data_IF_308949835939
#
_entry.id   IF_308949835939
#
_cell.length_a   1.000
_cell.length_b   1.000
_cell.length_c   1.000
_cell.angle_alpha   90.00
_cell.angle_beta   90.00
_cell.angle_gamma   90.00
#
_symmetry.space_group_name_H-M   'P 1'
#
loop_
_entity.id
_entity.type
_entity.pdbx_description
1 polymer ?
#
# COMPACT_ATOMS: atom_id res chain seq x y z
N UNK A 1 -8.41 6.70 -13.79
CA UNK A 1 -6.81 7.07 -13.39
C UNK A 1 -6.40 5.92 -11.97
N UNK A 2 -5.60 5.52 -12.12
CA UNK A 2 -4.60 5.34 -11.11
C UNK A 2 -3.41 4.36 -10.71
N UNK A 3 -2.47 4.03 -10.04
CA UNK A 3 -1.33 3.63 -10.64
C UNK A 3 -0.97 1.98 -9.91
N UNK A 4 -0.46 1.42 -10.98
CA UNK A 4 -0.09 -0.62 -10.88
C UNK A 4 0.81 -0.04 -10.04
N UNK A 5 1.59 -0.68 -8.89
CA UNK A 5 2.45 -0.76 -7.97
C UNK A 5 2.92 -2.21 -7.56
N UNK A 6 4.17 -3.01 -7.36
CA UNK A 6 4.46 -3.70 -6.72
C UNK A 6 5.00 -3.59 -5.73
N UNK A 7 4.76 -4.56 -4.22
CA UNK A 7 5.74 -4.58 -3.29
C UNK A 7 6.69 -5.49 -3.29
N UNK A 8 7.89 -5.26 -3.23
CA UNK A 8 9.47 -5.91 -2.88
C UNK A 8 10.03 -5.49 -2.20
N UNK A 9 10.26 -6.75 -1.57
CA UNK A 9 11.27 -6.82 0.12
C UNK A 9 12.90 -7.46 -0.15
N UNK A 10 14.05 -6.87 0.33
CA UNK A 10 15.54 -7.60 0.09
C UNK A 10 14.67 -9.18 0.94
N UNK A 11 14.73 -9.37 1.48
CA UNK A 11 14.22 -10.66 2.17
C UNK A 11 13.36 -11.83 1.08
N UNK A 12 13.19 -11.31 0.03
CA UNK A 12 12.55 -11.90 -1.16
C UNK A 12 10.88 -11.93 -1.41
N UNK A 13 10.19 -11.04 -0.07
CA UNK A 13 9.10 -11.18 -0.32
C UNK A 13 8.82 -9.98 -1.47
N UNK A 14 7.83 -10.98 -2.41
CA UNK A 14 7.49 -9.81 -3.51
C UNK A 14 5.77 -10.15 -3.56
N UNK A 15 5.11 -9.11 -4.01
CA UNK A 15 3.98 -9.27 -4.38
C UNK A 15 3.56 -9.39 -6.26
N UNK A 16 2.33 -10.00 -6.71
CA UNK A 16 1.70 -8.75 -7.59
C UNK A 16 1.52 -8.10 -7.96
N UNK A 17 1.20 -7.62 -9.26
CA UNK A 17 0.58 -6.21 -9.23
C UNK A 17 -0.60 -5.75 -8.24
N UNK A 18 -0.56 -4.32 -7.79
CA UNK A 18 -1.61 -4.21 -6.72
C UNK A 18 -1.99 -2.48 -7.34
N UNK A 19 -2.86 -2.55 -7.68
CA UNK A 19 -3.83 -1.15 -8.31
C UNK A 19 -4.52 -0.20 -7.04
N UNK A 20 -3.63 0.85 -6.95
CA UNK A 20 -3.60 1.96 -6.00
C UNK A 20 -4.22 2.93 -6.95
N UNK A 21 -6.04 3.49 -6.06
CA UNK A 21 -6.45 4.36 -6.44
C UNK A 21 -7.51 3.79 -6.78
N UNK A 22 -8.70 4.42 -7.79
CA UNK A 22 -9.90 3.61 -8.57
C UNK A 22 -10.02 3.49 -9.81
N UNK A 23 -8.85 3.88 -10.17
CA UNK A 23 -8.77 3.45 -12.02
C UNK A 23 -10.45 4.34 -13.01
N UNK A 24 -11.18 3.93 -13.59
CA UNK A 24 -12.39 4.44 -14.46
C UNK A 24 -13.61 4.20 -13.54
N UNK A 25 -13.27 3.39 -11.95
CA UNK A 25 -14.59 3.82 -11.34
C UNK A 25 -14.97 5.09 -10.59
N UNK A 26 -15.88 5.06 -9.55
CA UNK A 26 -15.79 6.37 -8.83
C UNK A 26 -15.17 6.67 -8.18
N UNK A 27 -13.85 7.63 -7.90
CA UNK A 27 -13.10 7.99 -7.10
C UNK A 27 -14.07 8.64 -5.40
N UNK A 28 -14.91 9.11 -5.78
CA UNK A 28 -15.75 9.06 -4.89
C UNK A 28 -16.17 8.13 -3.72
N UNK A 29 -16.42 6.78 -4.64
CA UNK A 29 -16.82 5.68 -3.25
C UNK A 29 -15.70 4.80 -3.74
N UNK A 30 -14.31 4.72 -4.21
CA UNK A 30 -13.39 3.26 -4.21
C UNK A 30 -12.33 4.73 -4.03
N UNK A 31 -11.21 4.36 -3.81
CA UNK A 31 -10.20 4.77 -3.04
C UNK A 31 -9.30 3.67 -2.53
N UNK A 32 -8.62 2.11 -3.57
CA UNK A 32 -7.80 1.18 -3.01
C UNK A 32 -6.36 1.06 -2.78
N UNK A 33 -5.98 1.09 -1.39
CA UNK A 33 -5.12 1.49 -0.56
C UNK A 33 -4.51 0.17 0.04
N UNK A 34 -2.79 -0.25 -0.32
CA UNK A 34 -2.57 -1.37 0.44
C UNK A 34 -3.06 -1.38 1.35
N UNK A 35 -3.21 -3.04 2.47
CA UNK A 35 -3.29 -2.68 3.85
C UNK A 35 -2.50 -4.50 3.91
N UNK A 36 -2.31 -4.55 5.04
CA UNK A 36 -2.13 -5.61 5.90
C UNK A 36 -3.10 -6.01 7.18
N UNK A 37 -3.30 -7.31 7.24
CA UNK A 37 -4.13 -8.06 8.20
C UNK A 37 -3.10 -7.52 9.30
N UNK A 38 -3.37 -7.60 10.70
CA UNK A 38 -2.46 -8.62 11.73
C UNK A 38 -2.09 -9.36 12.05
N UNK A 39 -0.73 -9.63 11.76
CA UNK A 39 -0.38 -11.41 11.32
C UNK A 39 -0.57 -12.05 10.38
N UNK A 40 -0.88 -11.45 9.12
CA UNK A 40 -0.93 -11.67 7.80
C UNK A 40 0.73 -11.85 7.35
N UNK A 41 0.88 -12.88 6.60
CA UNK A 41 2.09 -12.69 5.57
C UNK A 41 1.89 -12.07 4.32
N UNK A 42 0.64 -11.73 3.70
CA UNK A 42 0.44 -10.85 2.66
C UNK A 42 -0.77 -9.51 2.28
N UNK A 43 -0.06 -8.59 1.41
CA UNK A 43 -0.54 -7.43 1.37
C UNK A 43 -2.12 -7.34 0.40
N UNK A 44 -2.85 -6.66 0.81
CA UNK A 44 -4.34 -6.68 0.13
C UNK A 44 -4.80 -5.28 -0.23
N UNK A 45 -5.24 -4.97 -1.32
CA UNK A 45 -5.71 -3.89 -1.64
C UNK A 45 -7.20 -3.92 -1.02
N UNK A 46 -7.40 -2.81 0.01
CA UNK A 46 -8.75 -2.52 0.56
C UNK A 46 -9.30 -0.95 -0.36
N UNK A 47 -10.45 -1.37 -0.35
CA UNK A 47 -11.18 0.68 -0.52
C UNK A 47 -11.31 1.38 1.13
N UNK A 48 -10.40 2.13 1.30
CA UNK A 48 -10.26 2.97 2.39
C UNK A 48 -11.30 4.13 2.75
N UNK A 49 -12.23 4.05 1.89
CA UNK A 49 -12.95 5.05 2.14
C UNK A 49 -14.10 4.12 3.41
N UNK A 50 -14.15 2.63 3.15
CA UNK A 50 -14.69 1.43 3.93
C UNK A 50 -13.33 1.34 5.05
N UNK A 51 -12.82 2.10 5.53
CA UNK A 51 -11.67 1.13 6.45
C UNK A 51 -12.04 0.74 7.38
N UNK A 52 -13.85 1.51 8.38
CA UNK A 52 -14.73 1.03 9.24
C UNK A 52 -14.89 -0.43 8.98
N UNK A 53 -14.85 -1.16 8.17
CA UNK A 53 -15.17 -2.35 7.53
C UNK A 53 -13.88 -3.84 7.87
N UNK A 54 -12.98 -2.60 8.19
CA UNK A 54 -11.80 -4.18 8.16
C UNK A 54 -11.04 -3.43 9.46
N UNK A 55 -11.78 -3.42 10.69
CA UNK A 55 -10.87 -3.47 11.81
C UNK A 55 -9.82 -4.13 12.16
N UNK A 56 -9.20 -4.81 11.43
CA UNK A 56 -8.11 -6.18 11.42
C UNK A 56 -6.96 -5.42 10.75
N UNK A 57 -7.29 -4.43 9.86
CA UNK A 57 -6.32 -4.19 9.27
C UNK A 57 -5.44 -2.42 9.33
N UNK A 58 -4.62 -2.63 9.16
CA UNK A 58 -3.61 -1.53 9.24
C UNK A 58 -3.09 -1.12 7.36
N UNK A 59 -3.71 0.24 7.21
CA UNK A 59 -3.28 0.56 5.79
C UNK A 59 -1.30 0.78 5.68
N UNK A 60 -0.94 0.81 4.68
CA UNK A 60 0.15 1.60 4.48
C UNK A 60 0.66 3.12 4.66
N UNK A 61 -0.23 3.87 4.78
CA UNK A 61 -0.45 5.11 5.48
C UNK A 61 -0.44 5.43 6.97
N UNK A 62 -0.53 4.00 7.40
CA UNK A 62 -0.39 4.24 8.78
C UNK A 62 0.58 4.20 9.46
N UNK A 63 1.38 4.78 10.80
CA UNK A 63 2.88 5.38 11.01
C UNK A 63 3.18 3.75 11.74
N UNK A 64 2.59 2.71 12.55
CA UNK A 64 2.94 1.31 12.39
C UNK A 64 3.60 0.53 11.29
N UNK A 65 3.15 1.21 9.97
CA UNK A 65 3.50 0.04 8.72
C UNK A 65 4.59 1.02 8.11
N UNK A 66 4.56 1.99 8.46
CA UNK A 66 5.62 3.19 7.72
C UNK A 66 6.91 2.98 8.33
N UNK A 67 7.81 2.88 8.25
CA UNK A 67 9.31 3.53 8.82
C UNK A 67 9.29 4.77 8.41
N UNK A 68 9.93 5.96 8.65
CA UNK A 68 9.75 7.36 8.79
C UNK A 68 11.41 7.28 8.27
N UNK A 69 11.63 7.89 7.31
CA UNK A 69 12.83 8.73 6.66
C UNK A 69 12.24 9.45 6.12
N UNK A 70 13.71 10.90 6.04
CA UNK A 70 13.69 11.95 5.58
C UNK A 70 13.67 11.86 4.37
N UNK A 71 13.82 11.25 3.58
CA UNK A 71 14.00 11.10 2.10
C UNK A 71 12.76 10.21 1.74
N UNK A 72 12.20 9.84 1.85
CA UNK A 72 11.13 8.65 0.91
C UNK A 72 10.22 9.31 0.34
N UNK A 73 10.16 9.08 -0.92
CA UNK A 73 9.17 9.54 -1.82
C UNK A 73 7.92 8.54 -1.71
N UNK A 74 6.63 9.40 -1.94
CA UNK A 74 5.41 9.19 -1.23
C UNK A 74 4.13 8.99 -3.17
N UNK A 75 3.82 7.67 -2.53
CA UNK A 75 2.90 7.82 -3.90
C UNK A 75 1.93 8.10 -3.12
N UNK A 76 0.87 8.78 -4.18
CA UNK A 76 -0.34 9.79 -3.64
C UNK A 76 -1.79 9.40 -4.49
N UNK A 77 -2.53 8.73 -3.91
CA UNK A 77 -3.79 8.89 -4.15
C UNK A 77 -5.08 9.88 -3.34
N UNK A 78 -5.91 10.20 -3.90
CA UNK A 78 -7.12 10.91 -3.17
C UNK A 78 -6.68 11.53 -1.77
N UNK A 79 -5.04 12.16 -1.47
CA UNK A 79 -4.81 12.82 -0.59
C UNK A 79 -4.59 11.57 0.88
N UNK A 80 -4.34 10.40 0.26
CA UNK A 80 -3.36 9.41 0.75
C UNK A 80 -1.82 9.39 -0.04
N UNK A 81 -1.15 9.27 1.44
CA UNK A 81 0.10 8.80 0.80
C UNK A 81 0.78 7.54 1.32
N UNK A 82 1.27 6.87 0.46
CA UNK A 82 1.98 5.67 0.87
C UNK A 82 3.23 5.73 0.27
N UNK A 83 4.60 5.99 1.36
CA UNK A 83 5.61 5.69 0.71
C UNK A 83 6.32 4.65 -0.13
N UNK A 84 7.07 4.76 -0.97
CA UNK A 84 7.89 3.96 -1.98
C UNK A 84 8.38 3.11 -1.21
N UNK A 85 9.44 3.61 -0.01
CA UNK A 85 10.84 2.55 0.87
C UNK A 85 10.13 2.78 2.07
N UNK A 86 10.84 1.81 3.05
CA UNK A 86 11.22 1.79 4.10
C UNK A 86 9.97 1.16 5.11
N UNK A 87 8.38 0.82 4.19
CA UNK A 87 7.14 0.29 4.84
C UNK A 87 8.00 -1.69 5.15
N UNK A 88 6.47 -1.78 6.17
CA UNK A 88 6.83 -2.84 7.14
C UNK A 88 6.43 -3.86 5.92
N UNK A 89 7.90 -4.83 5.98
CA UNK A 89 7.27 -6.40 5.24
C UNK A 89 6.67 -7.36 6.27
N UNK A 90 5.93 -7.83 5.70
CA UNK A 90 4.74 -9.11 6.48
C UNK A 90 5.79 -10.39 6.44
N UNK A 91 6.95 -10.46 5.91
CA UNK A 91 7.75 -11.58 5.76
C UNK A 91 8.39 -11.59 6.62
N UNK A 92 9.71 -10.43 6.68
CA UNK A 92 10.81 -10.47 7.55
C UNK A 92 10.48 -9.77 9.05
N UNK A 93 8.94 -8.94 8.97
CA UNK A 93 8.92 -8.16 9.95
C UNK A 93 9.69 -6.99 10.38
N UNK A 94 10.55 -6.09 9.03
CA UNK A 94 11.24 -5.26 9.00
C UNK A 94 10.66 -3.83 8.23
N UNK A 95 11.47 -3.16 8.51
CA UNK A 95 10.79 -1.39 7.34
C UNK A 95 11.70 -1.65 6.61
N UNK A 96 11.54 -2.54 5.15
CA UNK A 96 12.39 -2.94 4.05
C UNK A 96 11.91 -3.37 3.05
N UNK A 97 10.48 -2.70 3.06
CA UNK A 97 9.15 -3.23 1.96
C UNK A 97 9.14 -1.88 0.91
N UNK A 98 9.47 -2.24 -0.62
CA UNK A 98 9.38 -0.97 -0.92
C UNK A 98 8.04 -1.08 -1.93
N UNK A 99 7.46 0.13 -2.08
CA UNK A 99 6.22 -0.34 -3.48
C UNK A 99 6.81 0.91 -4.38
N UNK A 100 7.18 0.29 -5.43
CA UNK A 100 7.55 0.26 -6.60
C UNK A 100 6.62 0.58 -7.85
N UNK A 101 6.20 2.16 -8.64
CA UNK A 101 5.17 2.18 -9.48
C UNK A 101 5.59 1.44 -10.97
N UNK A 102 4.98 0.63 -11.77
CA UNK A 102 5.29 0.39 -12.52
C UNK A 102 4.65 0.56 -13.79
N UNK A 103 3.24 1.27 -13.66
CA UNK A 103 3.05 1.34 -14.85
C UNK A 103 0.94 2.22 -14.06
N UNK A 104 0.52 3.01 -14.95
CA UNK A 104 -0.97 3.42 -14.70
C UNK A 104 -2.21 2.16 -15.38
N UNK A 105 -2.95 2.64 -14.55
CA UNK A 105 -4.21 1.66 -15.13
C UNK A 105 -5.42 2.74 -15.27
N UNK A 106 -6.34 2.81 -15.99
CA UNK A 106 -7.81 3.19 -15.88
C UNK A 106 -8.43 1.83 -15.25
#
# INVERSE_FOLDING_TARGET
>A
MGTIIKAECHCGFKTNELYLGAGMQNFMDISNIPALKKNASNIKMLNYKEKQKYPDYLFYNDPELTGLSNSSVSIEWDGIAIFEQYNFCPQCKKYSLSFIPIGLFD
#
